data_IF_540059619306
#
_entry.id   IF_540059619306
#
_cell.length_a   1.000
_cell.length_b   1.000
_cell.length_c   1.000
_cell.angle_alpha   90.00
_cell.angle_beta   90.00
_cell.angle_gamma   90.00
#
_symmetry.space_group_name_H-M   'P 1'
#
loop_
_entity.id
_entity.type
_entity.pdbx_description
1 polymer ?
#
# COMPACT_ATOMS: atom_id res chain seq x y z
N UNK A 1 19.64 18.92 16.37
CA UNK A 1 20.64 18.22 15.99
C UNK A 1 20.34 16.59 17.11
N UNK A 2 19.58 16.81 17.99
CA UNK A 2 19.33 15.12 18.86
C UNK A 2 18.29 14.49 17.93
N UNK A 3 17.09 15.32 17.79
CA UNK A 3 16.14 14.48 17.03
C UNK A 3 16.30 13.85 16.04
N UNK A 4 17.13 14.61 15.08
CA UNK A 4 17.85 13.34 14.04
C UNK A 4 18.34 12.60 14.25
N UNK A 5 19.27 12.63 15.31
CA UNK A 5 20.17 11.52 15.50
C UNK A 5 19.36 9.84 16.27
N UNK A 6 18.24 10.65 16.63
CA UNK A 6 17.11 9.48 17.38
C UNK A 6 16.43 8.93 16.44
N UNK A 7 15.71 9.67 15.41
CA UNK A 7 15.05 9.69 14.40
C UNK A 7 16.15 8.83 13.07
N UNK A 8 16.82 8.93 12.93
CA UNK A 8 17.74 8.41 11.58
C UNK A 8 18.47 7.20 12.45
N UNK A 9 19.67 6.99 13.66
CA UNK A 9 19.95 6.07 14.24
C UNK A 9 19.16 5.02 14.55
N UNK A 10 18.07 5.19 15.35
CA UNK A 10 17.35 3.77 16.39
C UNK A 10 16.07 3.33 15.26
N UNK A 11 15.63 4.85 14.39
CA UNK A 11 14.73 4.29 13.87
C UNK A 11 14.90 3.71 12.84
N UNK A 12 15.72 3.97 11.44
CA UNK A 12 16.03 3.44 10.59
C UNK A 12 17.23 2.16 10.69
N UNK A 13 17.51 1.82 12.00
CA UNK A 13 18.31 0.33 12.30
C UNK A 13 17.51 -0.32 12.60
N UNK A 14 16.33 -0.28 12.93
CA UNK A 14 15.83 -0.89 13.34
C UNK A 14 14.32 -1.81 12.02
N UNK A 15 14.86 -3.11 11.55
CA UNK A 15 13.53 -3.40 10.63
C UNK A 15 12.53 -3.77 11.35
N UNK A 16 12.27 -3.88 12.10
CA UNK A 16 10.86 -3.96 12.58
C UNK A 16 10.26 -2.78 12.54
N UNK A 17 10.81 -1.79 12.87
CA UNK A 17 9.75 -0.54 12.84
C UNK A 17 10.06 0.22 11.19
N UNK A 18 10.87 0.00 10.59
CA UNK A 18 11.09 -0.06 9.39
C UNK A 18 9.40 -0.81 8.73
N UNK A 19 9.82 -2.31 8.25
CA UNK A 19 8.44 -2.67 8.53
C UNK A 19 6.90 -1.97 8.65
N UNK A 20 6.92 -2.09 10.00
CA UNK A 20 5.85 -1.16 10.40
C UNK A 20 5.49 0.18 10.14
N UNK A 21 6.40 1.12 9.52
CA UNK A 21 6.13 2.33 8.92
C UNK A 21 6.14 2.30 7.55
N UNK A 22 6.37 1.37 7.27
CA UNK A 22 5.69 0.84 5.22
C UNK A 22 4.56 0.32 5.02
N UNK A 23 4.23 -0.31 5.96
CA UNK A 23 2.87 -0.82 6.23
C UNK A 23 1.70 0.63 6.43
N UNK A 24 1.99 0.73 7.83
CA UNK A 24 1.37 2.31 7.50
C UNK A 24 1.29 3.24 6.36
N UNK A 25 2.58 3.46 5.50
CA UNK A 25 2.73 4.37 4.85
C UNK A 25 1.99 3.89 3.72
N UNK A 26 1.49 2.68 3.23
CA UNK A 26 0.86 1.66 2.34
C UNK A 26 -0.54 1.93 2.67
N UNK A 27 -0.55 1.85 4.13
CA UNK A 27 -2.37 1.50 4.74
C UNK A 27 -2.70 3.17 4.04
N UNK A 28 -1.87 4.56 4.63
CA UNK A 28 -2.07 5.68 4.27
C UNK A 28 -2.12 6.03 2.68
N UNK A 29 -1.61 5.35 2.22
CA UNK A 29 -1.93 5.80 0.60
C UNK A 29 -3.45 4.88 0.15
N UNK A 30 -3.37 3.97 0.96
CA UNK A 30 -4.54 3.31 0.29
C UNK A 30 -5.76 4.27 0.40
N UNK A 31 -5.96 4.71 1.84
CA UNK A 31 -6.94 5.34 2.24
C UNK A 31 -6.73 6.41 1.79
N UNK A 32 -5.92 7.47 1.12
CA UNK A 32 -5.78 8.65 0.20
C UNK A 32 -6.49 8.13 -1.24
N UNK A 33 -5.75 6.76 -1.54
CA UNK A 33 -6.78 6.42 -3.17
C UNK A 33 -8.18 6.19 -2.56
N UNK A 34 -8.33 5.91 -2.17
CA UNK A 34 -10.30 5.33 -1.31
C UNK A 34 -10.55 6.83 -1.28
N UNK A 35 -10.15 8.02 -0.64
CA UNK A 35 -10.80 9.30 -1.12
C UNK A 35 -10.60 9.90 -2.23
N UNK A 36 -9.63 10.03 -2.74
CA UNK A 36 -9.58 10.35 -4.13
C UNK A 36 -10.50 9.58 -5.27
N UNK A 37 -10.85 8.57 -4.98
CA UNK A 37 -11.76 7.97 -6.00
C UNK A 37 -12.84 7.96 -5.63
N UNK A 38 -13.46 8.27 -4.65
CA UNK A 38 -14.56 8.67 -4.07
C UNK A 38 -14.72 10.47 -4.23
N UNK A 39 -13.74 11.11 -4.19
CA UNK A 39 -13.97 12.69 -4.25
C UNK A 39 -13.69 12.71 -5.93
N UNK A 40 -13.12 12.47 -6.58
CA UNK A 40 -13.06 12.44 -7.87
C UNK A 40 -14.65 12.04 -8.45
N UNK A 41 -14.99 11.42 -7.90
CA UNK A 41 -16.53 10.31 -8.76
C UNK A 41 -17.24 11.71 -8.17
N UNK A 42 -17.46 12.23 -7.13
CA UNK A 42 -18.67 13.53 -7.12
C UNK A 42 -18.14 14.60 -7.64
N UNK A 43 -16.74 15.21 -7.86
CA UNK A 43 -16.97 16.22 -9.06
C UNK A 43 -17.15 15.55 -10.47
N UNK A 44 -16.93 14.34 -10.68
CA UNK A 44 -16.91 13.94 -12.61
C UNK A 44 -18.43 13.82 -12.66
N UNK A 45 -19.39 13.10 -11.37
CA UNK A 45 -20.76 12.61 -11.51
C UNK A 45 -21.72 14.15 -11.47
N UNK A 46 -21.31 14.98 -11.04
CA UNK A 46 -22.01 16.52 -11.54
C UNK A 46 -22.06 16.73 -13.15
N UNK A 47 -20.93 15.98 -13.62
CA UNK A 47 -21.04 16.39 -15.53
C UNK A 47 -21.45 15.39 -15.79
N UNK A 48 -21.69 13.67 -14.99
CA UNK A 48 -22.22 12.85 -15.85
C UNK A 48 -23.13 12.14 -14.60
N UNK A 49 -24.02 11.55 -14.85
CA UNK A 49 -25.80 10.97 -14.47
C UNK A 49 -25.44 9.86 -15.25
N UNK A 50 -24.36 9.08 -14.93
CA UNK A 50 -24.77 7.40 -16.03
C UNK A 50 -23.93 6.17 -15.34
N UNK A 51 -24.80 5.20 -14.65
CA UNK A 51 -24.83 4.58 -14.08
C UNK A 51 -23.59 3.15 -14.34
N UNK A 52 -23.16 3.57 -15.60
CA UNK A 52 -22.21 2.86 -16.18
C UNK A 52 -20.87 2.90 -15.54
N UNK A 53 -20.65 4.49 -14.75
CA UNK A 53 -19.26 5.48 -14.75
C UNK A 53 -19.38 4.94 -13.27
N UNK A 54 -20.00 4.54 -12.55
CA UNK A 54 -20.04 3.71 -11.35
C UNK A 54 -19.80 2.14 -11.34
N UNK A 55 -20.76 1.60 -11.62
CA UNK A 55 -19.57 0.09 -12.04
C UNK A 55 -18.32 -0.14 -12.66
N UNK A 56 -17.98 1.29 -13.38
CA UNK A 56 -16.71 1.08 -13.92
C UNK A 56 -15.52 1.09 -12.74
N UNK A 57 -16.35 2.25 -12.36
CA UNK A 57 -15.23 2.65 -10.80
C UNK A 57 -15.24 2.22 -9.51
N UNK A 58 -16.11 0.98 -9.12
CA UNK A 58 -16.60 0.37 -8.70
C UNK A 58 -15.23 -1.04 -9.07
N UNK A 59 -15.76 -1.23 -10.31
CA UNK A 59 -14.89 -2.65 -10.98
C UNK A 59 -13.05 -2.58 -10.84
N UNK A 60 -12.98 -1.26 -10.72
CA UNK A 60 -11.13 -0.51 -10.97
C UNK A 60 -10.79 -0.61 -9.26
N UNK A 61 -11.95 -0.10 -8.34
CA UNK A 61 -11.32 0.60 -6.89
C UNK A 61 -10.98 -0.90 -6.05
N UNK A 62 -12.29 -2.00 -6.56
CA UNK A 62 -10.94 -3.24 -5.29
C UNK A 62 -10.21 -3.16 -5.98
N UNK A 63 -9.67 -3.98 -6.86
CA UNK A 63 -8.30 -4.50 -7.79
C UNK A 63 -6.99 -3.26 -6.83
N UNK A 64 -7.53 -2.24 -7.60
CA UNK A 64 -6.21 -1.29 -7.30
C UNK A 64 -6.11 -1.13 -5.56
N UNK A 65 -7.03 -1.45 -4.75
CA UNK A 65 -6.74 -0.89 -3.25
C UNK A 65 -6.50 -2.65 -3.16
N UNK A 66 -6.52 -3.71 -3.39
CA UNK A 66 -6.01 -4.72 -3.45
C UNK A 66 -4.03 -4.84 -4.06
N UNK A 67 -3.85 -4.54 -5.09
CA UNK A 67 -2.71 -4.31 -5.44
C UNK A 67 -1.46 -3.24 -4.71
N UNK A 68 -2.61 -2.07 -4.00
CA UNK A 68 -1.59 -1.31 -3.33
C UNK A 68 -1.31 -1.91 -2.06
N UNK A 69 -1.90 -2.85 -1.41
CA UNK A 69 -2.04 -3.34 -0.19
C UNK A 69 -0.91 -4.67 -0.64
N UNK A 70 -1.00 -5.55 -1.49
CA UNK A 70 -0.23 -6.40 -1.75
C UNK A 70 1.63 -6.27 -1.99
N UNK A 71 1.89 -4.54 -2.94
CA UNK A 71 2.65 -4.23 -3.12
C UNK A 71 2.99 -3.58 -1.59
N UNK A 72 2.62 -3.16 -1.19
CA UNK A 72 3.27 -2.23 0.62
C UNK A 72 3.67 -3.66 1.20
N UNK A 73 2.92 -4.73 1.25
CA UNK A 73 3.40 -5.87 2.10
C UNK A 73 4.51 -6.67 1.35
N UNK A 74 4.30 -6.52 0.26
CA UNK A 74 5.89 -7.55 -0.72
C UNK A 74 7.30 -6.34 -0.65
N UNK A 75 6.80 -5.11 -0.12
CA UNK A 75 8.60 -4.10 -0.05
C UNK A 75 8.45 -4.51 1.51
N UNK A 76 7.39 -4.44 2.39
CA UNK A 76 7.89 -4.55 4.18
C UNK A 76 8.68 -5.65 4.73
N UNK A 77 7.96 -7.06 3.52
CA UNK A 77 8.82 -8.04 4.14
C UNK A 77 10.22 -7.80 3.69
N UNK A 78 10.69 -7.45 2.50
CA UNK A 78 12.19 -7.35 1.96
C UNK A 78 12.67 -6.70 3.38
N UNK A 79 12.20 -6.01 4.12
CA UNK A 79 13.17 -5.10 5.22
C UNK A 79 13.02 -6.02 6.85
N UNK A 80 12.52 -6.83 6.53
CA UNK A 80 12.54 -7.74 7.55
C UNK A 80 14.07 -8.47 7.67
N UNK A 81 15.05 -9.14 8.88
CA UNK A 81 15.75 -9.56 8.28
C UNK A 81 15.58 -11.35 8.83
N UNK A 82 14.46 -11.96 7.50
CA UNK A 82 14.16 -12.78 7.39
C UNK A 82 15.50 -13.92 6.91
N UNK A 83 15.12 -15.38 6.48
CA UNK A 83 16.09 -16.25 6.16
C UNK A 83 16.13 -16.51 4.43
N UNK A 84 17.26 -16.27 3.41
CA UNK A 84 16.68 -16.03 2.44
C UNK A 84 15.61 -17.41 1.67
N UNK A 85 15.34 -18.74 2.36
CA UNK A 85 14.83 -19.31 1.95
C UNK A 85 13.02 -19.36 2.61
N UNK A 86 12.77 -18.51 3.89
CA UNK A 86 11.76 -17.57 4.08
C UNK A 86 11.37 -16.74 3.29
N UNK A 87 12.17 -15.39 3.03
CA UNK A 87 12.09 -14.45 2.08
C UNK A 87 11.44 -15.10 0.59
N UNK A 88 12.09 -15.77 0.31
CA UNK A 88 11.47 -16.75 -1.46
C UNK A 88 10.49 -17.26 -1.01
N UNK A 89 9.91 -17.71 -0.10
CA UNK A 89 8.73 -18.73 0.38
C UNK A 89 7.75 -17.18 -0.26
N UNK A 90 7.62 -16.21 0.69
CA UNK A 90 7.16 -15.01 0.32
C UNK A 90 6.88 -14.05 -0.45
N UNK A 91 8.23 -14.12 -1.30
CA UNK A 91 8.09 -13.66 -2.49
C UNK A 91 7.19 -14.15 -3.52
N UNK A 92 7.39 -15.72 -3.46
CA UNK A 92 6.50 -16.45 -4.25
C UNK A 92 5.05 -16.30 -4.07
N UNK A 93 4.45 -16.57 -2.84
CA UNK A 93 3.33 -16.61 -2.67
C UNK A 93 2.24 -14.94 -2.65
N UNK A 94 3.26 -13.93 -2.88
CA UNK A 94 3.04 -12.60 -3.12
C UNK A 94 2.96 -12.21 -4.84
N UNK A 95 3.85 -12.92 -4.95
CA UNK A 95 3.68 -12.54 -6.88
C UNK A 95 2.75 -13.63 -7.60
N UNK A 96 1.91 -14.81 -6.87
CA UNK A 96 1.24 -15.60 -7.16
C UNK A 96 -0.30 -14.89 -6.89
N UNK A 97 -0.36 -13.74 -5.70
CA UNK A 97 -1.36 -13.06 -5.31
C UNK A 97 -1.75 -12.10 -6.40
N UNK A 98 -0.59 -11.36 -6.99
CA UNK A 98 -0.37 -10.41 -7.71
C UNK A 98 -0.17 -10.14 -9.29
N UNK A 99 -0.11 -11.96 -9.72
CA UNK A 99 -0.85 -12.05 -11.20
C UNK A 99 -1.52 -12.91 -11.31
#
# INVERSE_FOLDING_TARGET
>A
MAISNILYGSFLENPFLKFLFIVFVFYLLSRIVQLVILGNIRRLTKKTKTKLDDLVIDAIKKPLLRFLALIGVKIAVNVLPLSEKVLSIFHQILNSLLM
#
